data_IF_778438181133
#
_entry.id   IF_778438181133
#
_cell.length_a   1.000
_cell.length_b   1.000
_cell.length_c   1.000
_cell.angle_alpha   90.00
_cell.angle_beta   90.00
_cell.angle_gamma   90.00
#
_symmetry.space_group_name_H-M   'P 1'
#
loop_
_entity.id
_entity.type
_entity.pdbx_description
1 polymer ?
#
# COMPACT_ATOMS: atom_id res chain seq x y z
N UNK A 1 -36.44 11.30 16.87
CA UNK A 1 -35.82 9.84 17.14
C UNK A 1 -34.06 10.34 16.89
N UNK A 2 -33.49 10.56 17.38
CA UNK A 2 -31.62 11.15 17.36
C UNK A 2 -31.50 9.98 16.93
N UNK A 3 -30.90 8.67 16.66
CA UNK A 3 -30.72 8.01 16.85
C UNK A 3 -28.92 8.32 16.30
N UNK A 4 -28.23 8.67 17.53
CA UNK A 4 -26.85 8.76 18.07
C UNK A 4 -26.21 7.23 17.21
N UNK A 5 -26.17 7.43 16.25
CA UNK A 5 -25.09 5.84 15.55
C UNK A 5 -24.00 6.22 16.27
N UNK A 6 -23.40 5.02 17.08
CA UNK A 6 -21.83 5.36 17.93
C UNK A 6 -21.09 5.44 16.98
N UNK A 7 -20.44 6.99 16.73
CA UNK A 7 -19.64 6.86 16.00
C UNK A 7 -18.24 6.41 16.51
N UNK A 8 -18.45 4.44 16.21
CA UNK A 8 -16.80 4.00 16.25
C UNK A 8 -16.33 4.75 15.18
N UNK A 9 -15.56 5.47 15.32
CA UNK A 9 -14.17 6.27 14.69
C UNK A 9 -14.11 4.39 13.37
N UNK A 10 -14.63 3.85 12.82
CA UNK A 10 -14.32 2.71 12.23
C UNK A 10 -13.12 3.05 11.33
N UNK A 11 -11.86 2.58 12.36
CA UNK A 11 -10.25 2.71 12.42
C UNK A 11 -10.40 1.71 11.24
N UNK A 12 -10.38 2.45 9.93
CA UNK A 12 -9.89 1.34 8.81
C UNK A 12 -9.51 0.06 9.06
N UNK A 13 -9.90 -1.25 8.80
CA UNK A 13 -8.80 -2.46 8.54
C UNK A 13 -8.26 -2.59 7.73
N UNK A 14 -6.95 -1.47 7.33
CA UNK A 14 -5.94 -1.71 6.50
C UNK A 14 -5.46 -2.77 6.51
N UNK A 15 -4.54 -3.04 5.41
CA UNK A 15 -3.79 -4.16 5.49
C UNK A 15 -2.69 -3.89 6.00
N UNK A 16 -1.79 -2.96 6.14
CA UNK A 16 -1.11 -2.36 6.69
C UNK A 16 -1.22 -1.68 8.03
N UNK A 17 -0.64 -2.19 9.20
CA UNK A 17 -0.53 -1.66 10.50
C UNK A 17 -0.10 -0.06 10.98
N UNK A 18 0.99 -0.16 9.57
CA UNK A 18 2.31 0.50 10.31
C UNK A 18 2.82 1.67 8.70
N UNK A 19 3.47 3.07 8.60
CA UNK A 19 3.44 3.33 8.05
C UNK A 19 4.25 2.56 6.65
N UNK A 20 4.71 1.53 6.81
CA UNK A 20 5.90 0.53 5.45
C UNK A 20 6.87 0.61 5.75
N UNK A 21 7.58 -0.01 4.91
CA UNK A 21 9.48 0.54 4.51
C UNK A 21 9.76 1.88 3.76
N UNK A 22 10.80 2.42 3.90
CA UNK A 22 11.24 3.37 3.15
C UNK A 22 11.60 2.80 1.85
N UNK A 23 12.72 1.85 1.60
CA UNK A 23 13.28 0.85 1.00
C UNK A 23 13.28 -0.25 1.00
N UNK A 24 12.78 -1.09 0.06
CA UNK A 24 13.61 -2.59 -0.16
C UNK A 24 14.41 -2.90 -1.17
N UNK A 25 15.08 -3.97 -1.13
CA UNK A 25 16.11 -3.98 -2.27
C UNK A 25 14.85 -4.44 -3.51
N UNK A 26 15.76 -3.79 -4.67
CA UNK A 26 14.10 -3.74 -6.04
C UNK A 26 14.83 -5.54 -6.53
N UNK A 27 15.67 -6.09 -6.35
CA UNK A 27 16.24 -7.81 -6.88
C UNK A 27 15.45 -8.74 -6.60
N UNK A 28 14.60 -8.33 -5.15
CA UNK A 28 14.07 -9.12 -4.35
C UNK A 28 12.70 -8.75 -4.46
N UNK A 29 12.41 -7.97 -5.52
CA UNK A 29 10.79 -7.64 -5.45
C UNK A 29 10.01 -8.47 -6.27
N UNK A 30 9.22 -9.19 -6.12
CA UNK A 30 8.41 -10.26 -6.92
C UNK A 30 6.88 -9.42 -7.77
N UNK A 31 6.62 -9.04 -6.29
CA UNK A 31 5.08 -8.31 -7.20
C UNK A 31 5.10 -7.10 -6.24
N UNK A 32 4.94 -5.69 -7.24
CA UNK A 32 4.13 -4.81 -6.59
C UNK A 32 2.48 -4.82 -6.78
N UNK A 33 2.01 -4.38 -5.66
CA UNK A 33 0.43 -3.69 -5.56
C UNK A 33 0.01 -2.71 -5.14
N UNK A 34 -0.92 -2.14 -5.60
CA UNK A 34 -1.52 -0.59 -5.43
C UNK A 34 -2.59 -0.59 -5.05
N UNK A 35 -3.15 -0.21 -3.77
CA UNK A 35 -4.40 -0.61 -3.03
C UNK A 35 -4.85 0.50 -3.39
N UNK A 36 -5.44 1.41 -3.68
CA UNK A 36 -6.59 2.67 -3.15
C UNK A 36 -6.88 2.57 -2.01
N UNK A 37 -7.58 3.89 -1.40
CA UNK A 37 -8.45 3.98 -0.51
C UNK A 37 -10.11 3.23 -0.77
N UNK A 38 -10.14 2.81 0.36
CA UNK A 38 -11.27 2.01 0.24
C UNK A 38 -12.61 2.36 1.62
N UNK A 39 -13.69 2.21 1.75
CA UNK A 39 -14.52 2.08 3.02
C UNK A 39 -13.94 1.83 3.95
N UNK A 40 -13.18 0.35 3.80
CA UNK A 40 -12.41 -0.06 5.06
C UNK A 40 -11.34 0.39 5.21
N UNK A 41 -10.78 1.13 4.69
CA UNK A 41 -8.61 1.98 4.88
C UNK A 41 -9.43 3.34 3.86
N UNK A 42 -9.62 4.22 4.48
CA UNK A 42 -9.12 5.49 3.94
C UNK A 42 -7.88 6.00 3.11
N UNK A 43 -7.08 4.86 3.44
CA UNK A 43 -5.35 5.44 2.69
C UNK A 43 -5.13 4.58 1.83
N UNK A 44 -4.04 4.73 0.66
CA UNK A 44 -3.43 4.46 -0.12
C UNK A 44 -2.38 3.32 0.40
N UNK A 45 -2.61 1.77 0.04
CA UNK A 45 -1.84 1.18 0.63
C UNK A 45 -0.72 0.60 -0.78
N UNK A 46 0.62 0.40 -0.62
CA UNK A 46 1.44 0.42 -1.38
C UNK A 46 2.27 -1.33 -0.52
N UNK A 47 1.95 -2.46 -1.38
CA UNK A 47 2.40 -3.72 -0.68
C UNK A 47 3.55 -4.25 -1.72
N UNK A 48 4.68 -4.81 -1.21
CA UNK A 48 5.19 -5.37 -1.88
C UNK A 48 5.40 -7.20 -1.69
N UNK A 49 5.19 -8.00 -2.57
CA UNK A 49 5.78 -9.03 -2.25
C UNK A 49 7.04 -9.38 -2.50
N UNK A 50 8.30 -9.96 -1.85
CA UNK A 50 9.48 -10.11 -2.09
C UNK A 50 9.32 -11.94 -2.80
N UNK A 51 10.76 -12.26 -3.25
CA UNK A 51 11.07 -13.60 -3.72
C UNK A 51 11.12 -14.23 -2.64
N UNK A 52 11.15 -14.17 -1.17
CA UNK A 52 11.26 -14.56 -0.37
C UNK A 52 9.93 -15.09 0.14
N UNK A 53 8.73 -14.69 -0.19
CA UNK A 53 7.35 -14.54 -0.17
C UNK A 53 6.58 -13.47 1.00
N UNK A 54 7.84 -12.91 1.66
CA UNK A 54 7.01 -11.90 2.71
C UNK A 54 6.87 -10.64 1.93
N UNK A 55 5.89 -10.30 2.70
CA UNK A 55 4.65 -9.32 2.09
C UNK A 55 5.39 -7.72 2.84
N UNK A 56 5.81 -6.71 2.09
CA UNK A 56 5.75 -5.40 3.35
C UNK A 56 5.20 -4.38 2.96
N UNK A 57 4.50 -3.65 3.66
CA UNK A 57 4.28 -2.77 3.24
C UNK A 57 5.30 -1.61 3.00
N UNK A 58 4.89 -0.75 2.08
CA UNK A 58 5.86 1.07 1.19
C UNK A 58 5.23 1.97 1.72
N UNK A 59 6.39 2.73 2.01
CA UNK A 59 5.57 4.00 2.77
C UNK A 59 5.75 4.82 1.37
N UNK A 60 4.09 4.99 0.93
CA UNK A 60 3.59 6.10 -0.43
C UNK A 60 4.63 7.83 -0.03
N UNK A 61 5.05 8.31 0.89
CA UNK A 61 6.00 9.36 0.93
C UNK A 61 6.76 9.51 0.54
N UNK A 62 7.78 7.79 0.55
CA UNK A 62 9.47 7.51 0.05
C UNK A 62 9.34 7.92 -1.15
N UNK A 63 10.37 8.60 -1.39
CA UNK A 63 11.03 8.80 -2.75
C UNK A 63 11.39 7.41 -3.92
N UNK A 64 11.82 6.62 -3.20
CA UNK A 64 12.11 4.98 -3.53
C UNK A 64 10.56 4.62 -3.76
N UNK A 65 9.31 4.58 -3.18
CA UNK A 65 7.97 4.18 -3.24
C UNK A 65 7.59 4.74 -4.35
N UNK A 66 7.51 5.93 -4.93
CA UNK A 66 7.58 6.76 -5.98
C UNK A 66 7.74 6.33 -7.36
N UNK A 67 9.05 5.82 -7.57
CA UNK A 67 10.20 5.45 -8.20
C UNK A 67 9.79 3.80 -8.17
N UNK A 68 9.20 3.18 -7.85
CA UNK A 68 8.71 1.46 -7.82
C UNK A 68 7.50 1.79 -8.63
N UNK A 69 6.41 2.78 -8.33
CA UNK A 69 5.40 3.01 -8.66
C UNK A 69 5.41 3.10 -10.11
N UNK A 70 6.18 4.29 -10.09
CA UNK A 70 6.18 4.79 -11.77
C UNK A 70 7.19 3.58 -13.01
N UNK A 71 8.14 3.15 -12.62
CA UNK A 71 8.68 2.20 -13.08
C UNK A 71 7.75 0.79 -13.34
N UNK A 72 6.65 0.48 -12.67
CA UNK A 72 5.82 -0.74 -12.56
C UNK A 72 4.81 -0.22 -13.93
N UNK A 73 4.37 1.00 -13.94
CA UNK A 73 3.37 1.93 -14.30
C UNK A 73 4.14 1.85 -15.66
N UNK A 74 5.15 2.12 -15.99
CA UNK A 74 5.88 1.97 -17.53
C UNK A 74 5.89 1.16 -18.00
N UNK A 75 6.07 -0.31 -17.35
CA UNK A 75 6.43 -1.22 -17.71
C UNK A 75 4.99 -1.56 -18.53
N UNK A 76 3.58 -1.55 -17.79
CA UNK A 76 2.57 -2.22 -17.98
C UNK A 76 2.17 -1.36 -19.30
N UNK A 77 2.60 -0.16 -19.43
CA UNK A 77 2.25 0.66 -20.31
C UNK A 77 2.98 0.31 -21.99
N UNK A 78 4.18 -0.68 -21.99
CA UNK A 78 4.96 -1.01 -23.03
C UNK A 78 4.32 -2.33 -22.90
N UNK A 79 3.50 -3.20 -22.46
CA UNK A 79 3.21 -4.54 -22.58
C UNK A 79 1.75 -4.45 -23.07
#
# INVERSE_FOLDING_TARGET
MEVQGQNKFHKGRCFCADKGVDVVSPKNIEKLEIIPPSPSCGKQEIIVTLKSTERKCMNPESRFTQYLIKRALEKMAQQ
#
